data_IF_765968683297
#
_entry.id   IF_765968683297
#
_cell.length_a   1.000
_cell.length_b   1.000
_cell.length_c   1.000
_cell.angle_alpha   90.00
_cell.angle_beta   90.00
_cell.angle_gamma   90.00
#
_symmetry.space_group_name_H-M   'P 1'
#
loop_
_entity.id
_entity.type
_entity.pdbx_description
1 polymer ?
#
# COMPACT_ATOMS: atom_id res chain seq x y z
N UNK A 1 -17.92 41.36 -13.84
CA UNK A 1 -18.25 39.79 -12.99
C UNK A 1 -17.51 38.26 -13.76
N UNK A 2 -16.36 38.66 -13.83
CA UNK A 2 -15.13 37.21 -14.27
C UNK A 2 -13.66 37.36 -13.34
N UNK A 3 -13.56 38.49 -12.25
CA UNK A 3 -11.68 38.31 -11.95
C UNK A 3 -11.69 37.28 -10.21
N UNK A 4 -13.41 36.92 -10.06
CA UNK A 4 -13.14 36.48 -8.00
C UNK A 4 -13.11 35.02 -8.24
N UNK A 5 -12.66 34.29 -9.27
CA UNK A 5 -12.70 32.88 -9.22
C UNK A 5 -11.14 32.06 -9.22
N UNK A 6 -10.00 33.38 -10.46
CA UNK A 6 -8.91 32.98 -10.68
C UNK A 6 -7.76 32.39 -9.51
N UNK A 7 -7.71 33.20 -8.42
CA UNK A 7 -7.13 32.90 -7.29
C UNK A 7 -7.42 31.41 -6.50
N UNK A 8 -8.19 31.06 -6.72
CA UNK A 8 -8.84 29.74 -6.22
C UNK A 8 -8.45 28.66 -7.13
N UNK A 9 -8.66 28.86 -7.93
CA UNK A 9 -8.46 27.95 -9.67
C UNK A 9 -6.28 27.51 -9.58
N UNK A 10 -5.83 28.61 -9.01
CA UNK A 10 -4.41 28.59 -9.39
C UNK A 10 -4.09 27.75 -8.09
N UNK A 11 -4.74 27.79 -7.03
CA UNK A 11 -4.40 27.01 -5.57
C UNK A 11 -5.00 25.46 -5.96
N UNK A 12 -5.89 25.57 -6.54
CA UNK A 12 -6.09 24.04 -6.76
C UNK A 12 -5.64 23.38 -7.78
N UNK A 13 -4.60 23.91 -8.78
CA UNK A 13 -3.86 23.78 -9.76
C UNK A 13 -2.51 23.15 -8.94
N UNK A 14 -2.44 24.03 -7.97
CA UNK A 14 -0.87 23.69 -7.10
C UNK A 14 -1.10 22.60 -6.71
N UNK A 15 -2.27 22.67 -5.90
CA UNK A 15 -2.51 21.11 -5.09
C UNK A 15 -2.33 19.91 -5.79
N UNK A 16 -2.94 19.95 -6.71
CA UNK A 16 -3.24 19.19 -7.72
C UNK A 16 -1.78 18.26 -8.22
N UNK A 17 -0.76 19.56 -8.64
CA UNK A 17 0.43 19.62 -9.54
C UNK A 17 1.57 18.76 -7.86
N UNK A 18 1.73 19.34 -6.42
CA UNK A 18 1.87 19.02 -5.07
C UNK A 18 2.16 17.46 -5.33
N UNK A 19 0.90 17.23 -5.67
CA UNK A 19 0.32 15.77 -5.43
C UNK A 19 0.73 14.45 -6.38
N UNK A 20 0.81 15.06 -8.01
CA UNK A 20 1.56 14.50 -9.14
C UNK A 20 2.92 14.49 -8.28
N UNK A 21 3.95 15.51 -8.42
CA UNK A 21 4.85 15.24 -7.95
C UNK A 21 5.35 14.20 -6.84
N UNK A 22 4.95 14.09 -5.56
CA UNK A 22 4.53 12.92 -4.80
C UNK A 22 4.74 11.72 -5.33
N UNK A 23 3.89 11.48 -5.78
CA UNK A 23 3.44 10.16 -6.78
C UNK A 23 4.52 10.08 -7.78
N UNK A 24 4.64 11.06 -8.13
CA UNK A 24 6.46 10.52 -9.44
C UNK A 24 7.42 9.92 -8.12
N UNK A 25 7.65 11.03 -7.29
CA UNK A 25 8.86 11.13 -7.00
C UNK A 25 8.86 9.70 -6.04
N UNK A 26 7.81 8.79 -5.23
CA UNK A 26 7.61 7.59 -5.09
C UNK A 26 8.02 6.74 -6.06
N UNK A 27 7.28 6.49 -7.24
CA UNK A 27 7.33 6.05 -8.53
C UNK A 27 8.93 5.59 -8.49
N UNK A 28 9.63 7.02 -8.93
CA UNK A 28 11.01 6.99 -9.27
C UNK A 28 11.89 6.11 -8.14
N UNK A 29 11.35 6.15 -6.75
CA UNK A 29 12.44 5.49 -5.38
C UNK A 29 11.79 3.95 -5.68
N UNK A 30 10.27 3.67 -5.99
CA UNK A 30 10.36 2.38 -6.26
C UNK A 30 11.46 1.45 -7.85
N UNK A 31 11.26 2.51 -8.48
CA UNK A 31 12.24 2.10 -10.07
C UNK A 31 13.55 1.49 -9.33
N UNK A 32 14.10 2.31 -8.69
CA UNK A 32 15.30 2.59 -7.96
C UNK A 32 15.37 1.18 -7.46
N UNK A 33 14.66 0.30 -6.50
CA UNK A 33 14.17 -0.48 -5.51
C UNK A 33 14.23 -1.62 -6.36
N UNK A 34 13.72 -1.89 -7.51
CA UNK A 34 13.75 -2.97 -8.46
C UNK A 34 14.47 -3.08 -9.09
N UNK A 35 15.30 -1.55 -9.83
CA UNK A 35 17.10 -1.95 -10.50
C UNK A 35 17.86 -2.81 -9.24
N UNK A 36 17.93 -2.02 -7.50
CA UNK A 36 19.23 -2.83 -7.13
C UNK A 36 18.52 -4.07 -6.70
N UNK A 37 17.02 -4.84 -6.25
CA UNK A 37 16.85 -6.49 -6.58
C UNK A 37 16.72 -7.24 -7.41
N UNK A 38 16.91 -6.78 -8.83
CA UNK A 38 17.65 -6.81 -10.06
C UNK A 38 19.14 -7.26 -10.12
N UNK A 39 19.72 -6.62 -9.68
CA UNK A 39 21.05 -6.11 -9.66
C UNK A 39 21.91 -7.35 -8.40
N UNK A 40 20.91 -7.11 -7.14
CA UNK A 40 21.47 -8.58 -5.92
C UNK A 40 21.07 -9.36 -6.46
N UNK A 41 20.00 -9.89 -7.32
CA UNK A 41 19.50 -11.52 -7.79
C UNK A 41 20.80 -12.09 -8.66
N UNK A 42 21.19 -10.63 -9.38
CA UNK A 42 22.57 -11.55 -10.57
C UNK A 42 23.93 -11.57 -9.63
N UNK A 43 24.40 -10.41 -9.01
CA UNK A 43 25.53 -10.30 -8.32
C UNK A 43 25.86 -10.63 -7.63
N UNK A 44 24.33 -10.79 -6.22
CA UNK A 44 25.00 -11.38 -5.36
C UNK A 44 25.74 -11.23 -4.00
N UNK A 45 26.53 -9.84 -4.63
CA UNK A 45 27.52 -9.00 -3.81
C UNK A 45 27.31 -8.18 -2.68
N UNK A 46 25.68 -8.34 -2.28
CA UNK A 46 25.15 -7.31 -1.15
C UNK A 46 24.00 -7.62 -0.11
N UNK A 47 24.05 -7.25 0.76
CA UNK A 47 22.94 -7.65 1.73
C UNK A 47 21.56 -7.37 0.99
N UNK A 48 20.64 -8.48 1.17
CA UNK A 48 19.06 -7.83 1.10
C UNK A 48 18.75 -6.46 2.10
N UNK A 49 19.15 -6.37 3.55
CA UNK A 49 18.89 -5.66 3.90
C UNK A 49 19.39 -4.26 3.36
N UNK A 50 20.36 -3.60 2.38
CA UNK A 50 20.63 -2.56 1.91
C UNK A 50 19.80 -2.53 0.47
N UNK A 51 19.37 -3.30 0.09
CA UNK A 51 18.72 -3.33 -1.40
C UNK A 51 17.11 -3.11 -0.85
N UNK A 52 16.69 -3.25 0.53
CA UNK A 52 15.84 -2.42 1.11
C UNK A 52 15.43 -1.54 1.57
N UNK A 53 16.96 -1.04 2.01
CA UNK A 53 16.62 0.66 2.54
C UNK A 53 15.97 1.78 1.73
N UNK A 54 15.88 1.79 0.32
CA UNK A 54 15.06 2.94 -0.22
C UNK A 54 13.62 2.52 0.49
N UNK A 55 12.74 1.21 0.22
CA UNK A 55 11.77 1.14 0.93
C UNK A 55 11.08 1.27 2.17
N UNK A 56 12.51 0.97 2.77
CA UNK A 56 12.02 1.43 4.30
C UNK A 56 11.91 2.81 4.80
N UNK A 57 13.35 3.79 3.77
CA UNK A 57 12.85 4.88 4.26
C UNK A 57 11.70 5.49 3.62
N UNK A 58 10.97 5.04 2.41
CA UNK A 58 9.58 5.58 1.91
C UNK A 58 8.71 5.33 3.12
N UNK A 59 8.45 4.25 3.89
CA UNK A 59 7.79 3.83 4.97
C UNK A 59 7.88 4.63 5.92
N UNK A 60 9.04 5.00 6.66
CA UNK A 60 8.96 6.07 7.26
C UNK A 60 8.83 7.20 7.41
N UNK A 61 9.11 7.74 5.69
CA UNK A 61 8.47 9.18 5.62
C UNK A 61 6.50 9.27 5.42
N UNK A 62 6.04 8.08 4.73
CA UNK A 62 5.21 7.65 5.36
C UNK A 62 3.96 7.51 6.41
N UNK A 63 4.90 7.60 7.38
CA UNK A 63 4.55 7.48 8.63
C UNK A 63 3.95 9.42 9.05
N UNK A 64 4.97 9.57 9.07
CA UNK A 64 5.31 11.08 9.22
C UNK A 64 4.21 11.94 8.16
N UNK A 65 3.97 11.98 6.98
CA UNK A 65 2.89 12.18 6.30
C UNK A 65 1.61 11.70 6.40
N UNK A 66 1.36 10.13 7.15
CA UNK A 66 0.37 10.09 7.53
C UNK A 66 -0.13 10.73 9.62
N UNK A 67 0.76 11.20 9.96
CA UNK A 67 -0.01 11.86 11.35
C UNK A 67 0.23 13.53 10.53
N UNK A 68 0.45 13.90 9.85
CA UNK A 68 -0.08 14.97 8.86
C UNK A 68 -0.78 15.18 8.18
N UNK A 69 -1.54 14.04 7.35
CA UNK A 69 -2.71 14.26 6.74
C UNK A 69 -3.94 13.73 7.10
N UNK A 70 -3.72 12.87 8.54
CA UNK A 70 -4.77 13.00 9.58
C UNK A 70 -5.00 14.72 10.28
N UNK A 71 -4.20 15.32 10.30
CA UNK A 71 -4.64 16.56 10.93
C UNK A 71 -5.24 17.59 9.92
N UNK A 72 -4.92 17.17 8.35
CA UNK A 72 -5.53 17.96 7.16
C UNK A 72 -6.38 17.42 6.37
N UNK A 73 -7.07 16.36 6.87
CA UNK A 73 -8.15 15.83 6.71
C UNK A 73 -7.70 14.99 5.05
N UNK A 74 -6.82 14.63 4.61
CA UNK A 74 -6.50 14.45 3.69
C UNK A 74 -6.38 12.87 3.03
N UNK A 75 -6.97 12.24 2.24
CA UNK A 75 -7.25 10.69 2.13
C UNK A 75 -5.56 10.29 1.68
N UNK A 76 -5.39 9.53 2.17
CA UNK A 76 -3.72 9.22 2.92
C UNK A 76 -4.11 7.52 2.69
N UNK A 77 -4.40 6.88 1.66
CA UNK A 77 -4.92 5.16 1.88
C UNK A 77 -3.52 4.66 1.33
N UNK A 78 -2.70 4.88 0.17
CA UNK A 78 -1.24 4.49 0.12
C UNK A 78 -0.27 4.87 0.99
N UNK A 79 -0.12 6.04 1.88
CA UNK A 79 0.81 6.43 2.67
C UNK A 79 0.03 5.28 3.73
N UNK A 80 -0.69 5.24 4.47
CA UNK A 80 -1.23 4.27 5.52
C UNK A 80 -0.74 2.90 4.85
N UNK A 81 -0.92 2.38 3.94
CA UNK A 81 -0.92 1.09 3.59
C UNK A 81 0.92 0.77 3.32
N UNK A 82 1.82 1.35 3.33
CA UNK A 82 3.24 1.62 3.16
C UNK A 82 3.43 1.66 4.83
N UNK A 83 3.32 2.59 5.45
CA UNK A 83 3.45 2.78 6.88
C UNK A 83 3.12 1.44 7.49
N UNK A 84 2.16 1.01 7.10
CA UNK A 84 1.70 -0.83 8.09
C UNK A 84 2.85 -1.91 7.76
N UNK A 85 3.14 -1.60 6.28
CA UNK A 85 3.90 -2.62 5.67
C UNK A 85 5.69 -2.36 5.84
N UNK A 86 6.04 -1.25 6.99
CA UNK A 86 7.54 -1.25 7.18
C UNK A 86 7.98 -2.53 7.86
N UNK A 87 6.71 -3.42 8.40
CA UNK A 87 7.79 -4.44 9.37
C UNK A 87 7.74 -5.36 8.10
N UNK A 88 7.19 -5.91 7.34
CA UNK A 88 7.23 -7.11 6.11
C UNK A 88 8.30 -6.78 5.61
N UNK A 89 8.51 -5.32 4.94
CA UNK A 89 9.93 -5.55 4.34
C UNK A 89 10.72 -5.35 5.15
N UNK A 90 11.06 -5.41 6.21
CA UNK A 90 11.96 -5.63 7.43
C UNK A 90 12.32 -7.05 7.59
N UNK A 91 11.30 -7.89 7.80
CA UNK A 91 11.35 -9.24 7.80
C UNK A 91 11.77 -9.69 6.80
N UNK A 92 11.18 -9.37 5.47
CA UNK A 92 11.13 -10.21 3.97
C UNK A 92 13.12 -9.73 3.98
N UNK A 93 13.65 -8.93 4.24
CA UNK A 93 15.00 -8.32 3.91
C UNK A 93 15.94 -9.19 5.01
N UNK A 94 15.45 -9.50 6.08
CA UNK A 94 15.90 -10.52 7.33
C UNK A 94 15.89 -11.96 6.85
N UNK A 95 14.97 -12.33 6.36
CA UNK A 95 14.80 -13.92 5.87
C UNK A 95 15.56 -13.95 4.90
N UNK A 96 15.75 -13.04 3.76
CA UNK A 96 16.46 -13.20 2.45
C UNK A 96 17.86 -13.35 2.83
N UNK A 97 18.20 -12.47 4.16
CA UNK A 97 19.86 -12.13 4.17
C UNK A 97 20.42 -13.52 5.35
N UNK A 98 19.14 -14.50 5.12
CA UNK A 98 19.20 -15.96 6.19
C UNK A 98 19.62 -15.65 7.45
N UNK A 99 19.54 -14.32 8.16
CA UNK A 99 20.27 -13.95 9.55
C UNK A 99 18.61 -14.68 10.28
N UNK A 100 17.31 -14.84 9.89
CA UNK A 100 16.65 -15.13 10.64
C UNK A 100 15.87 -16.60 9.68
N UNK A 101 15.94 -18.05 10.67
CA UNK A 101 15.36 -18.94 10.15
C UNK A 101 14.19 -19.70 10.21
N UNK A 102 13.32 -18.50 10.46
CA UNK A 102 11.64 -18.69 10.48
C UNK A 102 11.08 -19.41 9.40
N UNK A 103 9.81 -19.42 9.64
CA UNK A 103 8.51 -20.06 8.22
C UNK A 103 8.52 -18.62 7.86
N UNK A 104 8.20 -18.62 6.25
CA UNK A 104 7.46 -17.52 5.92
C UNK A 104 6.14 -17.56 6.06
N UNK A 105 5.57 -18.04 7.06
CA UNK A 105 4.09 -17.76 7.41
C UNK A 105 4.25 -16.72 8.42
N UNK A 106 5.64 -16.37 9.44
CA UNK A 106 5.65 -15.72 10.20
C UNK A 106 5.99 -14.08 9.49
N UNK A 107 7.06 -14.51 8.56
CA UNK A 107 7.27 -13.22 7.97
C UNK A 107 6.19 -12.68 7.52
N UNK A 108 5.07 -13.15 6.59
CA UNK A 108 4.04 -12.53 5.94
C UNK A 108 2.41 -12.12 6.78
N UNK A 109 3.05 -12.31 8.45
CA UNK A 109 1.66 -12.14 9.53
C UNK A 109 1.60 -10.55 9.06
N UNK A 110 2.70 -9.40 9.16
CA UNK A 110 1.82 -8.31 8.95
C UNK A 110 1.47 -7.71 7.46
N UNK A 111 1.39 -8.60 6.77
CA UNK A 111 0.05 -8.75 5.58
C UNK A 111 -1.30 -9.30 5.59
N UNK A 112 -1.17 -10.38 6.21
CA UNK A 112 -2.43 -10.94 6.96
C UNK A 112 -3.42 -10.01 7.62
N UNK A 113 -2.46 -9.60 8.82
CA UNK A 113 -3.23 -8.82 9.33
C UNK A 113 -4.15 -7.35 8.44
N UNK A 114 -3.40 -6.64 7.54
CA UNK A 114 -3.75 -5.95 6.60
C UNK A 114 -5.21 -6.40 5.64
N UNK A 115 -4.88 -7.41 4.98
CA UNK A 115 -5.66 -8.20 4.46
C UNK A 115 -6.73 -8.44 5.32
N UNK A 116 -7.30 -9.12 6.85
CA UNK A 116 -7.88 -9.26 7.27
C UNK A 116 -8.64 -8.26 7.65
N UNK A 117 -7.68 -6.93 8.10
CA UNK A 117 -8.88 -5.43 8.59
C UNK A 117 -9.37 -4.84 7.23
N UNK A 118 -8.85 -5.36 5.83
CA UNK A 118 -9.51 -4.59 4.43
C UNK A 118 -10.51 -5.26 4.41
N UNK A 119 -10.67 -6.69 4.43
CA UNK A 119 -11.70 -7.37 4.59
C UNK A 119 -13.34 -7.04 5.10
N UNK A 120 -12.51 -6.68 6.31
CA UNK A 120 -13.39 -6.69 7.53
C UNK A 120 -14.06 -4.96 7.24
N UNK A 121 -12.85 -4.30 6.57
CA UNK A 121 -13.56 -3.06 6.04
C UNK A 121 -14.64 -2.98 4.95
N UNK A 122 -14.42 -3.32 3.81
CA UNK A 122 -15.51 -3.78 2.88
C UNK A 122 -16.77 -4.88 3.57
N UNK A 123 -16.40 -5.49 4.33
CA UNK A 123 -18.17 -6.02 4.68
C UNK A 123 -18.42 -4.92 5.41
N UNK A 124 -17.68 -3.95 6.27
CA UNK A 124 -18.59 -3.23 7.09
C UNK A 124 -19.18 -2.24 6.42
N UNK A 125 -18.98 -1.65 4.90
CA UNK A 125 -19.02 -0.52 4.24
C UNK A 125 -20.19 -1.08 3.23
N UNK A 126 -19.95 -2.74 3.12
CA UNK A 126 -21.58 -3.02 2.23
C UNK A 126 -22.84 -3.49 3.54
N UNK A 127 -22.35 -3.63 4.81
CA UNK A 127 -23.54 -3.45 5.64
C UNK A 127 -23.97 -2.25 5.80
N UNK A 128 -23.61 -1.05 6.00
CA UNK A 128 -23.45 0.01 6.46
C UNK A 128 -24.36 0.60 5.20
N UNK A 129 -23.73 0.33 3.61
CA UNK A 129 -24.73 0.69 2.58
C UNK A 129 -25.90 -0.21 2.38
N UNK A 130 -26.21 -1.22 2.90
CA UNK A 130 -26.86 -2.33 2.88
C UNK A 130 -28.15 -1.63 3.98
N UNK A 131 -27.72 -0.92 4.78
CA UNK A 131 -28.92 -0.21 5.65
C UNK A 131 -29.12 0.81 5.28
N UNK A 132 -28.20 1.92 4.22
CA UNK A 132 -28.54 3.28 3.75
C UNK A 132 -29.56 2.74 2.75
N UNK A 133 -29.42 1.55 2.19
CA UNK A 133 -30.08 1.04 0.92
C UNK A 133 -31.70 0.51 1.07
N UNK A 134 -32.04 1.21 2.53
CA UNK A 134 -33.85 0.96 1.73
C UNK A 134 -33.99 2.39 1.46
N UNK A 135 -33.03 3.35 0.92
CA UNK A 135 -33.32 4.18 0.34
C UNK A 135 -32.69 3.88 -1.48
N UNK A 136 -33.32 3.75 -2.28
CA UNK A 136 -32.83 3.49 -3.50
C UNK A 136 -31.54 4.09 -4.46
N UNK A 137 -30.94 3.74 -4.99
CA UNK A 137 -29.83 4.07 -5.88
C UNK A 137 -28.54 3.70 -4.90
N UNK A 138 -27.60 2.37 -5.31
CA UNK A 138 -26.48 2.52 -5.18
C UNK A 138 -25.84 1.30 -6.31
N UNK A 139 -24.97 2.02 -7.01
CA UNK A 139 -24.43 1.42 -8.14
C UNK A 139 -23.52 0.06 -8.22
N UNK A 140 -23.89 -0.57 -9.38
CA UNK A 140 -23.13 -1.74 -9.73
C UNK A 140 -21.59 -2.06 -9.82
N UNK A 141 -20.59 -0.48 -9.74
CA UNK A 141 -19.53 -0.68 -9.33
C UNK A 141 -18.67 -1.31 -8.43
N UNK A 142 -19.59 -0.52 -7.58
CA UNK A 142 -18.96 -0.93 -6.06
C UNK A 142 -18.72 -2.83 -5.59
N UNK A 143 -19.73 -2.93 -6.42
CA UNK A 143 -19.79 -5.02 -6.30
C UNK A 143 -18.80 -5.36 -6.92
N UNK A 144 -18.68 -5.20 -7.89
CA UNK A 144 -17.34 -5.44 -8.72
C UNK A 144 -15.94 -5.56 -8.41
N UNK A 145 -16.14 -4.14 -7.56
CA UNK A 145 -14.55 -3.83 -6.96
C UNK A 145 -14.46 -5.20 -5.91
N UNK A 146 -15.68 -5.64 -5.05
CA UNK A 146 -15.37 -6.07 -3.86
C UNK A 146 -15.20 -7.59 -4.30
N UNK A 147 -15.88 -7.90 -5.26
CA UNK A 147 -15.25 -9.44 -6.01
C UNK A 147 -14.26 -9.49 -6.74
N UNK A 148 -13.66 -8.45 -7.21
CA UNK A 148 -12.14 -8.64 -7.17
C UNK A 148 -11.36 -8.42 -5.90
N UNK A 149 -11.34 -8.09 -4.94
CA UNK A 149 -10.80 -8.46 -3.82
C UNK A 149 -10.77 -9.52 -3.42
N UNK A 150 -11.94 -10.27 -3.02
CA UNK A 150 -12.38 -11.40 -2.27
C UNK A 150 -11.31 -12.47 -3.38
N UNK A 151 -11.46 -12.39 -5.10
CA UNK A 151 -10.73 -13.42 -5.72
C UNK A 151 -9.23 -13.13 -5.87
N UNK A 152 -8.76 -12.03 -5.32
CA UNK A 152 -7.22 -11.44 -4.60
C UNK A 152 -6.73 -12.09 -3.92
N UNK A 153 -7.99 -12.17 -2.97
CA UNK A 153 -7.26 -13.52 -1.58
C UNK A 153 -7.56 -14.33 -1.81
N UNK A 154 -8.12 -14.97 -2.71
CA UNK A 154 -7.75 -16.39 -3.46
C UNK A 154 -6.99 -16.85 -3.93
N UNK A 155 -6.77 -15.73 -5.08
CA UNK A 155 -5.02 -16.09 -5.84
C UNK A 155 -4.10 -16.01 -4.65
N UNK A 156 -3.78 -15.28 -3.77
CA UNK A 156 -2.59 -14.98 -2.54
C UNK A 156 -2.71 -16.05 -1.91
N UNK A 157 -3.53 -16.74 -1.57
CA UNK A 157 -3.42 -18.35 -0.85
C UNK A 157 -2.90 -19.53 -1.70
N UNK A 158 -2.55 -18.98 -3.00
CA UNK A 158 -1.94 -20.29 -4.22
C UNK A 158 -0.44 -20.28 -3.99
N UNK A 159 0.34 -19.19 -3.86
CA UNK A 159 1.83 -18.89 -3.82
C UNK A 159 2.34 -19.36 -2.39
N UNK A 160 1.37 -19.24 -1.49
CA UNK A 160 1.14 -19.53 0.22
C UNK A 160 1.15 -21.33 0.27
N UNK A 161 0.52 -21.75 -0.55
CA UNK A 161 0.60 -23.17 -0.36
C UNK A 161 1.83 -23.63 -1.04
N UNK A 162 2.00 -22.88 -2.18
CA UNK A 162 2.88 -22.89 -3.20
C UNK A 162 4.46 -23.68 -2.24
N UNK A 163 4.52 -22.43 -1.19
CA UNK A 163 5.79 -22.54 -0.33
C UNK A 163 5.98 -23.43 0.84
N UNK A 164 4.60 -23.78 0.90
CA UNK A 164 4.44 -24.72 1.93
C UNK A 164 5.02 -26.18 1.39
N UNK A 165 4.44 -26.45 0.32
CA UNK A 165 4.75 -27.99 0.36
C UNK A 165 6.35 -28.44 -0.55
N UNK A 166 6.99 -27.11 -1.10
CA UNK A 166 8.30 -27.09 -1.65
C UNK A 166 9.99 -26.81 -0.29
#
# INVERSE_FOLDING_TARGET
MKILNIPRLEGEAYIHYKSMLISLALHLILLMFELLVCDNLESKRHLWILVFIPLIFISIVSIAICIWAVKHDRSFELELFCAVNVLQFIFLALRLDEFIMWSWEVVFVPLWIVMCLSLVGVLYTIIFAAILLRTPEVNAQQRRSSINSALGYGFWLYPYLCFRYC
#
